data_IF_928654815839
#
_entry.id   IF_928654815839
#
_cell.length_a   1.000
_cell.length_b   1.000
_cell.length_c   1.000
_cell.angle_alpha   90.00
_cell.angle_beta   90.00
_cell.angle_gamma   90.00
#
_symmetry.space_group_name_H-M   'P 1'
#
loop_
_entity.id
_entity.type
_entity.pdbx_description
1 polymer ?
#
# COMPACT_ATOMS: atom_id res chain seq x y z
N UNK A 1 -15.17 -8.67 23.14
CA UNK A 1 -15.94 -9.38 24.16
C UNK A 1 -15.76 -9.75 25.45
N UNK A 2 -16.29 -9.84 26.75
CA UNK A 2 -15.37 -10.23 27.95
C UNK A 2 -15.40 -11.72 27.94
N UNK A 3 -14.48 -12.43 27.92
CA UNK A 3 -14.48 -13.78 28.01
C UNK A 3 -14.71 -14.47 29.17
N UNK A 4 -14.95 -13.95 30.45
CA UNK A 4 -15.44 -14.78 32.01
C UNK A 4 -16.79 -14.04 31.61
N UNK A 5 -17.99 -13.62 31.07
CA UNK A 5 -19.15 -13.38 30.74
C UNK A 5 -19.91 -15.01 29.98
N UNK A 6 -18.79 -15.38 29.13
CA UNK A 6 -19.23 -16.17 28.17
C UNK A 6 -18.58 -17.46 28.73
N UNK A 7 -17.57 -17.53 29.16
CA UNK A 7 -16.69 -19.04 29.90
C UNK A 7 -18.18 -19.99 30.56
N UNK A 8 -19.10 -19.39 31.28
CA UNK A 8 -19.84 -20.68 31.40
C UNK A 8 -21.15 -21.65 30.40
N UNK A 9 -20.54 -20.44 29.47
CA UNK A 9 -21.67 -20.94 27.90
C UNK A 9 -21.04 -21.80 26.85
N UNK A 10 -19.50 -21.44 26.91
CA UNK A 10 -18.85 -22.13 25.97
C UNK A 10 -17.92 -23.18 26.41
N UNK A 11 -17.71 -24.28 25.45
CA UNK A 11 -16.83 -25.14 25.50
C UNK A 11 -15.14 -25.44 25.95
N UNK A 12 -15.20 -26.05 26.41
CA UNK A 12 -13.29 -26.00 26.79
C UNK A 12 -12.58 -25.59 25.25
N UNK A 13 -13.00 -26.56 24.47
CA UNK A 13 -12.47 -26.15 23.02
C UNK A 13 -12.73 -25.16 22.35
N UNK A 14 -13.84 -24.39 22.37
CA UNK A 14 -14.42 -23.19 21.98
C UNK A 14 -13.44 -22.22 22.52
N UNK A 15 -13.31 -21.99 23.73
CA UNK A 15 -12.11 -21.15 24.54
C UNK A 15 -10.51 -21.34 24.25
N UNK A 16 -10.15 -22.11 24.13
CA UNK A 16 -8.98 -22.86 23.61
C UNK A 16 -8.72 -22.38 22.19
N UNK A 17 -9.46 -22.33 21.82
CA UNK A 17 -9.96 -21.68 19.86
C UNK A 17 -9.89 -20.36 19.78
N UNK A 18 -10.56 -19.64 20.95
CA UNK A 18 -10.56 -18.10 20.95
C UNK A 18 -9.70 -17.68 21.33
N UNK A 19 -8.73 -18.17 22.55
CA UNK A 19 -6.93 -17.75 23.02
C UNK A 19 -5.74 -17.76 21.63
N UNK A 20 -6.30 -19.20 21.25
CA UNK A 20 -5.26 -19.19 19.88
C UNK A 20 -5.66 -18.14 18.84
N UNK A 21 -7.31 -17.89 18.64
CA UNK A 21 -7.31 -16.44 17.78
C UNK A 21 -6.82 -15.28 18.02
N UNK A 22 -6.58 -15.15 19.74
CA UNK A 22 -6.15 -14.20 20.09
C UNK A 22 -4.40 -14.14 20.09
N UNK A 23 -4.06 -15.37 20.00
CA UNK A 23 -2.50 -15.11 20.15
C UNK A 23 -2.01 -15.61 18.87
N UNK A 24 -2.71 -16.03 17.29
CA UNK A 24 -2.69 -15.87 15.66
C UNK A 24 -2.65 -14.61 16.11
N UNK A 25 -3.19 -13.62 15.87
CA UNK A 25 -3.59 -12.00 15.74
C UNK A 25 -2.57 -11.49 15.62
N UNK A 26 -1.83 -12.02 17.23
CA UNK A 26 -0.58 -11.38 17.56
C UNK A 26 0.77 -11.76 16.80
N UNK A 27 0.43 -13.00 16.28
CA UNK A 27 2.06 -13.52 15.95
C UNK A 27 2.05 -12.98 14.33
N UNK A 28 3.66 -12.73 13.91
CA UNK A 28 4.49 -12.32 12.85
C UNK A 28 5.82 -13.52 12.80
N UNK A 29 5.86 -13.64 11.51
CA UNK A 29 7.25 -14.58 11.02
C UNK A 29 7.96 -13.22 10.37
N UNK A 30 8.87 -12.91 11.27
CA UNK A 30 10.02 -11.76 10.98
C UNK A 30 10.73 -13.34 10.11
N UNK A 31 11.45 -12.62 9.08
CA UNK A 31 12.73 -13.67 8.55
C UNK A 31 13.72 -13.88 9.37
N UNK A 32 13.98 -14.07 10.63
CA UNK A 32 14.99 -14.77 11.48
C UNK A 32 14.01 -15.42 12.41
N UNK A 33 12.75 -15.71 12.79
CA UNK A 33 12.13 -16.46 13.85
C UNK A 33 11.69 -17.58 12.78
N UNK A 34 12.10 -19.07 13.04
CA UNK A 34 11.55 -20.03 12.27
C UNK A 34 10.59 -20.66 13.22
N UNK A 35 10.46 -20.02 14.63
CA UNK A 35 9.49 -20.71 15.63
C UNK A 35 7.90 -20.67 14.71
N UNK A 36 7.06 -21.14 14.34
CA UNK A 36 6.05 -21.67 13.29
C UNK A 36 4.88 -21.32 14.18
N UNK A 37 5.23 -21.17 15.48
CA UNK A 37 4.43 -20.50 16.85
C UNK A 37 4.50 -19.77 17.60
N UNK A 38 5.17 -19.34 17.07
CA UNK A 38 5.87 -17.28 17.61
C UNK A 38 4.71 -16.58 17.89
N UNK A 39 3.67 -16.38 18.76
CA UNK A 39 3.07 -14.96 18.71
C UNK A 39 4.00 -14.03 19.64
N UNK A 40 3.84 -12.52 19.33
CA UNK A 40 4.41 -11.76 20.58
C UNK A 40 3.34 -11.09 21.24
N UNK A 41 2.54 -11.78 21.47
CA UNK A 41 1.80 -12.20 23.07
C UNK A 41 2.30 -12.85 23.93
N UNK A 42 2.52 -11.86 24.97
CA UNK A 42 2.84 -12.56 26.23
C UNK A 42 2.04 -13.09 26.89
N UNK A 43 2.27 -14.47 27.54
CA UNK A 43 1.61 -15.59 28.61
C UNK A 43 1.49 -14.51 29.64
N UNK A 44 0.17 -14.59 30.33
CA UNK A 44 -0.33 -13.90 31.51
C UNK A 44 0.17 -14.09 32.68
N UNK A 45 0.52 -13.29 33.26
CA UNK A 45 0.71 -13.79 35.09
C UNK A 45 -0.10 -14.70 35.55
N UNK A 46 -0.13 -15.77 35.92
CA UNK A 46 -1.08 -16.40 36.83
C UNK A 46 -0.17 -17.13 38.10
N UNK A 47 -0.33 -16.31 38.56
CA UNK A 47 -0.30 -16.58 40.72
C UNK A 47 0.10 -17.95 40.84
N UNK A 48 -1.05 -18.66 39.89
CA UNK A 48 -1.44 -19.58 40.82
C UNK A 48 -0.23 -20.83 40.21
N UNK A 49 0.39 -21.01 38.42
CA UNK A 49 1.05 -21.74 37.69
C UNK A 49 3.15 -21.02 38.08
N UNK A 50 3.46 -22.47 38.80
CA UNK A 50 4.89 -22.14 39.00
C UNK A 50 5.46 -20.71 38.30
N UNK A 51 6.38 -19.93 38.95
CA UNK A 51 7.13 -18.99 38.83
C UNK A 51 8.19 -19.10 37.52
N UNK A 52 8.85 -20.25 37.26
CA UNK A 52 9.78 -20.72 36.64
C UNK A 52 9.78 -20.93 35.04
N UNK A 53 7.85 -20.47 34.50
CA UNK A 53 7.71 -20.20 33.00
C UNK A 53 7.45 -18.75 32.77
N UNK A 54 7.73 -18.13 33.90
CA UNK A 54 7.77 -16.64 33.12
C UNK A 54 9.22 -16.13 32.58
N UNK A 55 8.73 -15.23 31.27
CA UNK A 55 9.88 -14.34 31.53
C UNK A 55 9.54 -13.32 31.74
N UNK A 56 10.37 -12.66 33.02
CA UNK A 56 10.17 -11.54 33.71
C UNK A 56 11.37 -10.52 33.21
N UNK A 57 10.35 -9.64 32.47
CA UNK A 57 11.02 -8.48 32.24
C UNK A 57 12.52 -7.83 32.69
N UNK A 58 13.19 -7.44 31.90
CA UNK A 58 14.33 -6.86 32.56
C UNK A 58 13.95 -5.74 33.67
N UNK A 59 14.52 -5.72 34.76
CA UNK A 59 14.40 -4.76 35.59
C UNK A 59 14.00 -3.02 35.05
N UNK A 60 12.85 -2.40 35.34
CA UNK A 60 12.24 -1.07 34.59
C UNK A 60 12.27 0.07 35.94
N UNK A 61 13.41 0.81 35.13
CA UNK A 61 14.08 1.72 36.75
C UNK A 61 13.28 2.95 35.71
N UNK A 62 12.37 3.58 36.61
CA UNK A 62 11.69 4.63 36.78
C UNK A 62 12.18 6.09 38.07
N UNK A 63 12.07 7.06 36.88
CA UNK A 63 12.47 8.70 38.19
C UNK A 63 11.57 8.03 39.35
N UNK A 64 11.73 8.87 40.44
CA UNK A 64 10.72 8.85 41.35
C UNK A 64 9.17 9.67 40.70
N UNK A 65 9.34 10.67 40.09
CA UNK A 65 8.08 11.01 39.51
C UNK A 65 7.47 10.40 38.39
N UNK A 66 8.26 9.33 38.07
CA UNK A 66 7.55 8.57 37.28
C UNK A 66 6.29 7.09 37.84
N UNK A 67 7.70 6.79 38.98
CA UNK A 67 7.15 5.84 40.22
C UNK A 67 6.06 6.46 40.81
N UNK A 68 5.34 7.49 41.39
CA UNK A 68 4.53 8.17 41.59
C UNK A 68 3.06 8.15 40.78
N UNK A 69 3.07 7.85 39.42
CA UNK A 69 2.30 7.76 38.56
C UNK A 69 1.72 6.17 38.30
N UNK A 70 2.38 5.19 39.10
CA UNK A 70 2.15 3.96 38.76
C UNK A 70 0.96 3.10 38.95
N UNK A 71 0.17 3.60 40.65
CA UNK A 71 -0.56 3.96 40.96
C UNK A 71 -2.16 4.17 40.04
N UNK A 72 -1.81 5.23 39.37
CA UNK A 72 -3.20 5.40 38.35
C UNK A 72 -2.93 4.81 37.27
N UNK A 73 -1.71 4.48 36.85
CA UNK A 73 -1.23 3.43 35.66
C UNK A 73 -2.04 2.29 35.93
N UNK A 74 -1.78 1.40 37.03
CA UNK A 74 -2.27 0.17 37.36
C UNK A 74 -4.11 0.75 37.32
N UNK A 75 -4.75 1.79 37.91
CA UNK A 75 -5.92 1.72 37.59
C UNK A 75 -6.52 1.97 36.41
N UNK A 76 -5.45 2.54 35.12
CA UNK A 76 -6.21 2.76 34.02
C UNK A 76 -6.44 0.76 32.91
N UNK A 77 -5.10 0.39 33.60
CA UNK A 77 -5.24 -1.12 33.14
C UNK A 77 -6.49 -1.81 33.67
N UNK A 78 -7.04 -1.50 35.05
CA UNK A 78 -7.93 -2.29 35.93
C UNK A 78 -9.21 -1.73 34.79
N UNK A 79 -9.77 -0.39 34.39
CA UNK A 79 -10.52 -0.10 33.97
C UNK A 79 -10.10 -0.57 32.20
N UNK A 80 -9.40 -0.70 31.79
CA UNK A 80 -9.47 -0.99 30.36
C UNK A 80 -9.44 -2.22 30.25
N UNK A 81 -8.77 -3.64 31.30
CA UNK A 81 -9.73 -4.93 31.85
C UNK A 81 -10.89 -4.76 32.05
N UNK A 82 -11.45 -4.09 32.11
CA UNK A 82 -13.06 -4.09 32.64
C UNK A 82 -13.54 -3.58 31.74
N UNK A 83 -13.35 -3.79 30.72
CA UNK A 83 -13.94 -2.99 29.37
C UNK A 83 -14.44 -1.78 29.75
N UNK A 84 -14.08 -0.51 30.78
CA UNK A 84 -14.30 0.39 30.78
C UNK A 84 -14.24 1.41 29.82
N UNK A 85 -12.79 1.29 29.57
CA UNK A 85 -12.43 2.11 28.41
C UNK A 85 -11.30 1.73 27.01
N UNK A 86 -10.98 1.95 26.19
CA UNK A 86 -10.56 1.68 24.87
C UNK A 86 -9.24 1.39 25.14
N UNK A 87 -8.78 0.60 24.14
CA UNK A 87 -7.43 0.27 23.88
C UNK A 87 -6.51 1.70 23.94
N UNK A 88 -7.10 2.81 22.83
CA UNK A 88 -6.67 3.75 22.38
C UNK A 88 -6.59 4.65 23.25
N UNK A 89 -7.16 4.79 24.50
CA UNK A 89 -7.65 5.34 25.73
C UNK A 89 -6.17 4.87 27.01
N UNK A 90 -6.17 3.86 27.04
CA UNK A 90 -4.79 3.27 27.43
C UNK A 90 -3.67 3.61 26.81
N UNK A 91 -3.44 3.82 25.25
CA UNK A 91 -1.57 3.97 24.44
C UNK A 91 -1.84 5.37 25.08
N UNK A 92 -3.14 6.06 24.48
CA UNK A 92 -2.80 7.82 25.10
C UNK A 92 -2.24 8.13 26.00
N UNK A 93 -3.30 7.13 27.28
CA UNK A 93 -2.58 7.77 28.73
C UNK A 93 -0.99 7.43 28.93
N UNK A 94 -0.10 6.37 28.30
CA UNK A 94 0.68 5.57 28.45
C UNK A 94 1.51 7.05 27.83
N UNK A 95 1.10 7.44 26.32
CA UNK A 95 2.30 8.19 25.66
C UNK A 95 2.34 9.82 26.43
N UNK A 96 1.21 10.45 27.06
CA UNK A 96 1.45 11.66 27.72
C UNK A 96 1.84 11.71 29.34
N UNK A 97 1.66 10.89 30.04
CA UNK A 97 2.34 10.56 30.99
C UNK A 97 3.81 9.73 31.03
N UNK A 98 3.90 9.39 30.08
CA UNK A 98 5.25 8.26 30.38
C UNK A 98 6.12 8.78 29.35
N UNK A 99 5.58 8.73 27.89
CA UNK A 99 5.95 9.07 26.61
C UNK A 99 7.15 10.03 26.60
N UNK A 100 7.17 11.18 27.00
CA UNK A 100 7.86 12.11 26.67
C UNK A 100 9.24 12.27 27.79
N UNK A 101 9.33 11.30 28.90
CA UNK A 101 10.02 10.80 30.06
C UNK A 101 10.97 9.56 29.72
N UNK A 102 10.54 8.84 28.98
CA UNK A 102 11.19 7.69 28.86
C UNK A 102 12.00 7.87 27.11
N UNK A 103 12.81 7.09 26.98
CA UNK A 103 13.29 6.51 26.01
C UNK A 103 12.71 5.40 24.95
N UNK A 104 12.74 5.12 24.11
CA UNK A 104 11.87 4.15 23.32
C UNK A 104 12.13 2.57 23.86
N UNK A 105 13.06 2.15 24.27
CA UNK A 105 13.64 1.16 24.83
C UNK A 105 12.81 1.00 26.57
N UNK A 106 12.87 1.65 27.09
CA UNK A 106 12.00 1.93 28.23
C UNK A 106 10.77 2.21 28.36
N UNK A 107 10.03 2.67 27.11
CA UNK A 107 8.75 2.38 26.72
C UNK A 107 8.15 1.20 26.28
N UNK A 108 8.99 0.11 25.54
CA UNK A 108 8.93 -0.94 25.07
C UNK A 108 8.92 -1.81 26.03
N UNK A 109 9.75 -1.61 27.02
CA UNK A 109 10.05 -2.47 28.94
C UNK A 109 8.88 -2.27 29.27
N UNK A 110 8.24 -0.87 29.89
CA UNK A 110 6.98 -0.53 30.56
C UNK A 110 6.07 -0.95 29.96
N UNK A 111 5.80 -1.40 28.66
CA UNK A 111 4.40 -2.38 28.28
C UNK A 111 4.40 -4.09 27.99
N UNK A 112 5.68 -4.09 28.39
CA UNK A 112 6.23 -5.74 28.26
C UNK A 112 5.87 -5.93 29.61
N UNK A 113 6.00 -4.89 30.96
CA UNK A 113 5.86 -5.09 32.17
C UNK A 113 4.09 -5.26 32.21
N UNK A 114 3.53 -4.17 31.61
CA UNK A 114 2.04 -4.37 31.40
C UNK A 114 0.94 -5.04 30.68
N UNK A 115 1.74 -6.32 29.88
CA UNK A 115 0.85 -6.88 29.07
C UNK A 115 0.66 -8.13 29.61
N UNK A 116 1.73 -8.78 30.66
CA UNK A 116 1.07 -9.73 31.32
C UNK A 116 0.14 -9.58 32.10
N UNK A 117 0.20 -8.51 32.66
CA UNK A 117 -0.82 -8.24 34.10
C UNK A 117 -2.54 -8.52 33.58
N UNK A 118 -2.61 -7.75 32.22
CA UNK A 118 -3.80 -8.19 31.63
C UNK A 118 -4.00 -9.84 31.43
N UNK A 119 -5.21 -10.19 32.38
CA UNK A 119 -5.20 -11.52 32.07
C UNK A 119 -6.22 -12.12 31.12
N UNK A 120 -7.41 -11.37 30.72
CA UNK A 120 -8.25 -11.17 29.68
C UNK A 120 -7.14 -11.18 28.20
N UNK A 121 -6.98 -12.74 27.24
CA UNK A 121 -6.42 -12.74 26.32
C UNK A 121 -6.65 -12.01 25.03
N UNK A 122 -8.10 -11.82 24.65
CA UNK A 122 -8.49 -10.34 24.13
C UNK A 122 -7.87 -8.87 24.00
N UNK A 123 -8.21 -8.41 25.48
CA UNK A 123 -7.76 -7.06 25.87
C UNK A 123 -6.17 -7.47 25.95
N UNK A 124 -5.46 -8.25 26.24
CA UNK A 124 -4.45 -8.10 26.08
C UNK A 124 -4.14 -8.20 24.82
N UNK A 125 -4.38 -8.94 23.89
CA UNK A 125 -4.18 -8.94 21.89
C UNK A 125 -4.63 -7.52 21.94
N UNK A 126 -5.50 -6.97 22.20
CA UNK A 126 -6.27 -5.64 21.51
C UNK A 126 -5.18 -4.44 22.07
N UNK A 127 -4.85 -4.21 23.39
CA UNK A 127 -3.67 -3.58 23.91
C UNK A 127 -2.02 -3.87 22.89
N UNK A 128 -1.59 -4.85 22.79
CA UNK A 128 -0.88 -5.37 22.02
C UNK A 128 -0.74 -4.69 20.99
N UNK A 129 -1.61 -4.92 20.17
CA UNK A 129 -2.10 -4.30 18.80
C UNK A 129 -1.86 -3.23 18.62
N UNK A 130 -2.63 -2.57 19.31
CA UNK A 130 -2.72 -0.94 19.16
C UNK A 130 -1.95 -0.12 19.89
N UNK A 131 -1.06 -0.70 20.75
CA UNK A 131 0.17 -0.35 20.94
C UNK A 131 1.04 -0.42 20.01
N UNK A 132 1.38 -1.42 18.98
CA UNK A 132 2.53 -1.89 17.93
C UNK A 132 1.97 -1.06 16.58
N UNK A 133 0.78 -0.83 16.75
CA UNK A 133 0.28 0.06 15.33
C UNK A 133 0.59 1.69 15.39
N UNK A 134 1.07 1.79 17.19
CA UNK A 134 1.66 3.72 17.29
C UNK A 134 3.34 3.46 17.30
N UNK A 135 3.71 2.11 18.02
CA UNK A 135 5.15 1.79 18.41
C UNK A 135 5.62 0.59 17.20
N UNK A 136 5.43 1.08 16.05
CA UNK A 136 6.09 -0.09 14.80
C UNK A 136 7.03 -0.93 15.23
N UNK A 137 8.09 -0.02 15.61
CA UNK A 137 10.07 -0.76 16.02
C UNK A 137 9.70 -1.71 17.16
N UNK A 138 9.76 -2.82 17.07
CA UNK A 138 9.56 -3.36 18.18
C UNK A 138 11.00 -4.64 18.21
N UNK A 139 11.56 -5.50 19.31
CA UNK A 139 12.25 -6.80 19.63
C UNK A 139 11.39 -8.04 19.37
N UNK A 140 11.46 -8.97 18.44
CA UNK A 140 11.33 -10.14 18.62
C UNK A 140 11.52 -10.85 20.19
N UNK A 141 10.45 -11.27 20.44
CA UNK A 141 11.30 -12.03 21.57
C UNK A 141 11.89 -13.49 21.68
N UNK A 142 11.69 -14.20 20.42
CA UNK A 142 12.47 -15.33 20.44
C UNK A 142 13.99 -15.23 20.61
N UNK A 143 14.56 -14.22 19.62
CA UNK A 143 16.20 -13.35 18.91
C UNK A 143 16.58 -12.38 19.34
N UNK A 144 15.84 -11.35 20.22
CA UNK A 144 15.70 -10.03 20.35
C UNK A 144 16.20 -9.17 18.98
N UNK A 145 15.84 -9.72 18.34
CA UNK A 145 15.91 -8.67 17.00
C UNK A 145 15.11 -7.66 16.50
N UNK A 146 15.62 -6.34 16.11
CA UNK A 146 14.39 -5.39 15.88
C UNK A 146 13.86 -5.69 14.35
N UNK A 147 12.77 -5.66 14.76
CA UNK A 147 11.44 -5.65 13.62
C UNK A 147 10.40 -4.24 13.49
N UNK A 148 10.16 -4.28 12.61
CA UNK A 148 8.64 -3.28 11.54
C UNK A 148 7.38 -4.31 12.24
N UNK A 149 6.84 -3.80 13.04
CA UNK A 149 5.40 -4.72 13.09
C UNK A 149 4.46 -4.11 11.84
N UNK A 150 4.46 -3.95 11.21
CA UNK A 150 3.44 -3.02 9.93
C UNK A 150 4.40 -3.92 8.89
N UNK A 151 5.38 -3.71 8.64
CA UNK A 151 5.98 -4.82 7.10
C UNK A 151 6.72 -6.40 7.51
N UNK A 152 6.89 -6.63 8.79
CA UNK A 152 7.24 -7.83 9.80
C UNK A 152 8.95 -7.79 9.00
N UNK A 153 9.20 -6.99 8.43
CA UNK A 153 10.76 -7.18 8.37
C UNK A 153 11.48 -5.96 9.26
N UNK A 154 12.63 -6.71 9.48
CA UNK A 154 14.18 -6.55 10.19
C UNK A 154 14.12 -4.47 10.19
N UNK A 155 14.39 -3.56 10.75
CA UNK A 155 14.42 -2.58 10.15
C UNK A 155 15.42 -1.38 9.66
N UNK A 156 16.33 -0.92 8.55
CA UNK A 156 17.43 -0.27 8.76
C UNK A 156 17.27 0.99 8.41
N UNK A 157 17.90 1.84 8.88
CA UNK A 157 18.35 3.00 9.57
C UNK A 157 18.80 3.63 8.00
N UNK A 158 18.34 4.63 7.12
CA UNK A 158 18.33 5.77 6.66
C UNK A 158 17.54 6.39 6.74
N UNK A 159 18.02 7.90 7.17
CA UNK A 159 16.90 9.23 7.23
C UNK A 159 17.26 10.22 6.77
N UNK A 160 16.18 10.89 6.13
CA UNK A 160 16.31 12.49 4.93
C UNK A 160 16.21 12.17 3.79
N UNK A 161 14.66 12.87 3.40
CA UNK A 161 14.53 13.87 2.54
C UNK A 161 14.26 13.22 1.10
N UNK A 162 13.56 13.08 0.87
CA UNK A 162 12.78 12.40 -1.33
C UNK A 162 12.88 11.35 -1.03
N UNK A 163 12.62 9.99 -0.43
CA UNK A 163 12.82 8.94 -0.33
C UNK A 163 11.70 8.30 -1.49
N UNK A 164 12.16 8.22 -2.66
CA UNK A 164 11.40 7.27 -3.79
C UNK A 164 11.99 5.82 -3.47
N UNK A 165 12.24 5.42 -2.38
CA UNK A 165 12.46 4.12 -2.37
C UNK A 165 12.90 3.52 -0.84
N UNK A 166 12.04 2.15 -0.42
CA UNK A 166 12.46 1.52 0.83
C UNK A 166 13.58 0.98 1.07
N UNK A 167 14.29 1.57 2.50
CA UNK A 167 15.47 0.39 2.68
C UNK A 167 15.15 -0.01 3.91
N UNK A 168 15.11 -1.45 3.97
CA UNK A 168 14.64 -1.75 5.46
C UNK A 168 16.59 -2.33 5.86
N UNK A 169 16.39 -2.72 7.33
CA UNK A 169 17.77 -3.47 7.82
C UNK A 169 17.42 -5.25 7.69
N UNK A 170 17.26 -5.40 7.04
CA UNK A 170 17.30 -6.53 6.58
C UNK A 170 17.82 -6.75 4.98
N UNK A 171 18.13 -4.86 4.39
CA UNK A 171 19.41 -4.93 2.95
C UNK A 171 18.17 -4.89 2.05
N UNK A 172 16.60 -5.48 2.37
CA UNK A 172 15.65 -5.12 0.97
C UNK A 172 15.49 -3.82 0.69
N UNK A 173 15.76 -3.64 -0.33
CA UNK A 173 15.46 -2.53 -0.81
C UNK A 173 14.57 -2.36 -2.08
N UNK A 174 13.73 -1.61 -2.16
CA UNK A 174 12.47 -1.48 -3.25
C UNK A 174 12.16 0.20 -3.68
N UNK A 175 12.01 0.52 -4.70
CA UNK A 175 11.81 1.39 -5.18
C UNK A 175 10.24 1.96 -4.85
N UNK A 176 9.47 2.40 -4.54
CA UNK A 176 8.29 3.08 -5.04
C UNK A 176 7.21 2.80 -6.12
N UNK A 177 8.13 3.17 -7.55
CA UNK A 177 7.20 2.30 -8.43
C UNK A 177 7.92 1.17 -8.49
N UNK A 178 8.78 0.04 -8.19
CA UNK A 178 8.65 -1.06 -8.25
C UNK A 178 7.81 -1.81 -7.41
N UNK A 179 7.69 -1.16 -5.77
CA UNK A 179 6.25 -1.73 -5.23
C UNK A 179 5.22 -1.49 -5.74
N UNK A 180 4.94 -0.62 -6.43
CA UNK A 180 2.98 0.15 -7.30
C UNK A 180 3.30 -1.30 -8.42
N UNK A 181 4.53 -1.61 -9.10
CA UNK A 181 4.54 -2.49 -10.34
C UNK A 181 4.58 -4.58 -9.86
N UNK A 182 4.87 -4.42 -8.47
CA UNK A 182 5.14 -5.94 -8.01
C UNK A 182 3.48 -6.07 -7.61
N UNK A 183 3.46 -4.86 -6.78
CA UNK A 183 1.64 -4.76 -6.65
C UNK A 183 0.43 -5.21 -7.47
N UNK A 184 0.95 -4.31 -8.61
CA UNK A 184 -0.02 -4.65 -9.98
C UNK A 184 -0.04 -6.16 -10.16
N UNK A 185 1.25 -6.48 -10.63
CA UNK A 185 1.65 -8.02 -10.65
C UNK A 185 0.59 -8.81 -9.93
N UNK A 186 0.79 -8.83 -8.75
CA UNK A 186 0.05 -9.62 -7.65
C UNK A 186 -1.23 -9.63 -7.93
N UNK A 187 -1.51 -8.58 -8.03
CA UNK A 187 -3.10 -8.29 -7.97
C UNK A 187 -3.62 -9.28 -9.59
N UNK A 188 -2.96 -9.23 -10.37
CA UNK A 188 -3.17 -9.80 -11.75
C UNK A 188 -2.86 -11.55 -11.85
N UNK A 189 -2.08 -11.93 -10.28
CA UNK A 189 -2.12 -13.54 -10.07
C UNK A 189 -0.67 -13.65 -10.93
N UNK A 190 0.30 -12.71 -11.56
CA UNK A 190 1.41 -12.99 -12.44
C UNK A 190 2.73 -12.72 -11.90
N UNK A 191 2.36 -13.24 -10.27
CA UNK A 191 3.96 -13.46 -9.89
C UNK A 191 3.83 -14.46 -9.32
N UNK A 192 4.31 -15.98 -9.75
CA UNK A 192 4.56 -17.00 -9.24
C UNK A 192 5.60 -17.86 -8.10
N UNK A 193 6.28 -16.43 -7.98
CA UNK A 193 6.93 -16.52 -6.87
C UNK A 193 7.28 -15.70 -5.11
N UNK A 194 7.39 -16.20 -4.14
CA UNK A 194 7.16 -15.31 -2.68
C UNK A 194 7.99 -14.23 -3.30
N UNK A 195 7.40 -13.06 -3.40
CA UNK A 195 8.43 -11.74 -3.52
C UNK A 195 8.96 -11.45 -1.78
N UNK A 196 9.33 -12.18 -0.97
CA UNK A 196 9.84 -11.85 0.09
C UNK A 196 11.21 -13.15 0.27
N UNK A 197 10.89 -14.57 -0.88
CA UNK A 197 12.01 -14.97 -1.09
C UNK A 197 12.85 -14.70 -1.98
N UNK A 198 14.23 -13.43 -1.56
CA UNK A 198 14.65 -12.44 -2.24
C UNK A 198 15.90 -13.26 -3.25
N UNK A 199 16.23 -14.19 -3.26
CA UNK A 199 16.73 -15.24 -4.03
C UNK A 199 16.31 -15.50 -5.04
N UNK A 200 15.23 -16.63 -5.27
CA UNK A 200 14.16 -16.73 -6.08
C UNK A 200 13.42 -16.09 -6.27
N UNK A 201 12.73 -14.44 -6.22
CA UNK A 201 12.13 -13.68 -6.69
C UNK A 201 13.55 -12.68 -7.22
N UNK A 202 14.70 -12.46 -6.78
CA UNK A 202 15.58 -11.75 -8.06
C UNK A 202 15.85 -12.70 -9.66
N UNK A 203 16.17 -14.11 -9.34
CA UNK A 203 16.09 -14.73 -10.02
C UNK A 203 15.00 -14.47 -11.22
N UNK A 204 13.65 -14.63 -10.90
CA UNK A 204 12.61 -14.49 -11.24
C UNK A 204 12.50 -13.67 -12.35
N UNK A 205 12.66 -12.13 -11.56
CA UNK A 205 13.00 -10.54 -12.19
C UNK A 205 13.69 -10.47 -12.98
N UNK A 206 15.07 -10.99 -13.16
CA UNK A 206 16.07 -11.41 -13.66
C UNK A 206 15.73 -11.54 -14.78
N UNK A 207 15.07 -13.03 -15.31
CA UNK A 207 14.58 -13.95 -16.26
C UNK A 207 13.29 -13.03 -16.68
N UNK A 208 12.29 -12.65 -16.10
CA UNK A 208 11.20 -11.78 -16.58
C UNK A 208 11.52 -10.36 -17.30
N UNK A 209 13.05 -9.65 -16.85
CA UNK A 209 13.07 -8.68 -17.33
C UNK A 209 14.09 -9.00 -19.11
N UNK A 210 14.86 -10.31 -18.54
CA UNK A 210 15.42 -10.25 -19.96
C UNK A 210 14.20 -10.75 -20.80
N UNK A 211 13.32 -11.66 -20.73
CA UNK A 211 12.06 -12.11 -21.67
C UNK A 211 11.94 -10.51 -22.18
N UNK A 212 11.08 -9.76 -21.20
CA UNK A 212 10.55 -8.45 -21.25
C UNK A 212 11.14 -7.41 -22.17
N UNK A 213 12.24 -7.74 -21.77
CA UNK A 213 13.79 -6.58 -23.09
C UNK A 213 14.02 -7.64 -24.61
N UNK A 214 14.03 -9.06 -24.52
CA UNK A 214 14.01 -9.77 -25.72
C UNK A 214 12.35 -10.13 -26.69
N UNK A 215 11.51 -10.04 -25.33
CA UNK A 215 10.19 -9.39 -26.44
C UNK A 215 9.91 -7.97 -27.04
N UNK A 216 10.82 -7.46 -26.29
CA UNK A 216 10.19 -5.73 -26.73
C UNK A 216 10.82 -5.85 -27.42
N UNK A 217 12.57 -5.98 -28.32
CA UNK A 217 13.30 -6.09 -29.15
C UNK A 217 12.90 -6.52 -30.28
N UNK A 218 11.94 -7.29 -30.44
CA UNK A 218 11.39 -8.29 -31.31
C UNK A 218 10.13 -8.03 -31.50
N UNK A 219 9.37 -8.56 -30.67
CA UNK A 219 7.92 -8.77 -30.45
C UNK A 219 7.01 -7.52 -30.76
N UNK A 220 7.62 -6.25 -30.31
CA UNK A 220 7.19 -4.68 -30.31
C UNK A 220 7.01 -4.57 -31.97
N UNK A 221 8.22 -4.53 -32.82
CA UNK A 221 8.20 -4.44 -34.11
C UNK A 221 7.12 -5.96 -35.29
N UNK A 222 6.78 -7.39 -34.53
CA UNK A 222 6.03 -7.84 -34.94
C UNK A 222 5.02 -7.70 -34.52
N UNK A 223 4.49 -7.24 -33.90
CA UNK A 223 2.94 -6.96 -33.44
C UNK A 223 2.58 -5.67 -33.60
N UNK A 224 3.53 -5.15 -34.19
CA UNK A 224 3.35 -3.54 -34.50
C UNK A 224 2.97 -3.62 -36.32
N UNK A 225 3.88 -4.62 -37.20
CA UNK A 225 3.88 -5.11 -37.89
C UNK A 225 2.37 -5.83 -38.30
N UNK A 226 2.23 -6.81 -37.34
CA UNK A 226 1.10 -7.68 -37.09
C UNK A 226 -0.51 -6.95 -37.13
N UNK A 227 -0.30 -5.72 -36.04
CA UNK A 227 -1.44 -4.53 -36.12
C UNK A 227 -1.48 -4.06 -37.36
N UNK A 228 -0.74 -3.49 -38.00
CA UNK A 228 -0.39 -2.67 -39.07
C UNK A 228 -1.08 -3.60 -40.44
N UNK A 229 -0.27 -4.89 -40.57
CA UNK A 229 -0.91 -5.59 -41.56
C UNK A 229 -2.67 -6.01 -41.61
N UNK A 230 -3.12 -6.47 -40.28
CA UNK A 230 -4.66 -6.64 -40.17
C UNK A 230 -5.18 -5.03 -40.69
N UNK A 231 -4.67 -4.17 -40.00
CA UNK A 231 -5.03 -3.01 -40.71
C UNK A 231 -5.46 -2.60 -41.76
N UNK A 232 -4.47 -2.67 -42.37
CA UNK A 232 -4.09 -2.58 -44.33
C UNK A 232 -5.05 -4.09 -44.78
N UNK A 233 -5.84 -4.44 -43.50
CA UNK A 233 -6.39 -6.12 -44.92
C UNK A 233 -7.86 -5.70 -44.33
N UNK A 234 -8.20 -5.03 -42.99
CA UNK A 234 -9.53 -4.60 -42.62
C UNK A 234 -10.08 -2.89 -43.08
N UNK A 235 -8.95 -2.42 -43.77
CA UNK A 235 -9.05 -1.10 -43.79
C UNK A 235 -9.40 -0.82 -45.42
N UNK A 236 -9.26 -1.59 -46.47
CA UNK A 236 -10.18 -1.45 -47.99
C UNK A 236 -11.01 -0.90 -48.17
N UNK A 237 -12.16 -1.53 -47.48
CA UNK A 237 -13.37 -0.99 -47.72
C UNK A 237 -13.45 0.37 -46.98
N UNK A 238 -12.80 1.10 -46.00
CA UNK A 238 -12.55 2.01 -45.45
C UNK A 238 -11.65 3.30 -45.41
N UNK A 239 -10.62 2.84 -46.81
CA UNK A 239 -9.79 3.50 -46.47
C UNK A 239 -9.97 5.14 -47.10
N UNK A 240 -11.11 4.85 -48.46
CA UNK A 240 -11.23 6.01 -48.74
C UNK A 240 -12.12 6.96 -48.24
N UNK A 241 -12.99 6.44 -47.17
CA UNK A 241 -13.96 7.14 -46.07
C UNK A 241 -12.72 8.02 -45.41
N UNK A 242 -11.92 7.21 -44.83
CA UNK A 242 -10.83 7.80 -44.03
C UNK A 242 -9.75 8.34 -44.33
N UNK A 243 -9.46 8.38 -45.51
CA UNK A 243 -9.36 9.60 -46.42
C UNK A 243 -10.00 10.58 -46.68
N UNK A 244 -11.08 10.62 -47.08
CA UNK A 244 -11.60 11.94 -47.25
C UNK A 244 -12.32 12.63 -45.92
N UNK A 245 -12.38 11.79 -44.67
CA UNK A 245 -12.18 12.28 -43.38
C UNK A 245 -10.91 13.02 -42.66
N UNK A 246 -9.75 12.67 -42.87
CA UNK A 246 -8.41 13.03 -42.71
C UNK A 246 -8.45 14.57 -44.24
N UNK A 247 -8.80 14.10 -45.35
CA UNK A 247 -8.29 15.22 -45.90
C UNK A 247 -9.68 16.58 -45.59
N UNK A 248 -10.48 16.23 -44.98
CA UNK A 248 -11.68 17.09 -44.60
C UNK A 248 -11.00 18.03 -43.06
N UNK A 249 -10.16 16.90 -42.49
CA UNK A 249 -10.05 17.49 -40.83
C UNK A 249 -8.29 18.62 -41.29
N UNK A 250 -7.60 17.64 -42.46
CA UNK A 250 -6.39 18.42 -42.41
C UNK A 250 -6.83 20.00 -42.94
N UNK A 251 -7.57 19.98 -44.13
CA UNK A 251 -8.16 21.39 -44.87
C UNK A 251 -8.65 22.56 -43.79
N UNK A 252 -9.80 21.46 -42.78
CA UNK A 252 -10.58 22.50 -41.89
C UNK A 252 -9.23 23.36 -41.03
N UNK A 253 -8.59 22.48 -40.61
CA UNK A 253 -7.47 22.79 -39.73
C UNK A 253 -6.72 23.79 -40.45
N UNK A 254 -6.11 23.74 -41.91
CA UNK A 254 -5.20 24.46 -42.56
C UNK A 254 -5.91 25.98 -42.40
N UNK A 255 -7.60 26.08 -42.85
CA UNK A 255 -8.75 26.79 -43.03
C UNK A 255 -8.55 27.51 -41.99
N UNK A 256 -8.96 27.62 -40.62
CA UNK A 256 -8.78 27.92 -39.22
C UNK A 256 -7.48 28.54 -39.13
N UNK A 257 -6.11 28.41 -39.61
CA UNK A 257 -5.45 28.56 -39.28
C UNK A 257 -4.71 30.11 -40.13
N UNK A 258 -5.27 29.88 -41.23
CA UNK A 258 -4.99 30.85 -42.48
C UNK A 258 -6.71 32.04 -42.14
N UNK A 259 -7.72 31.74 -41.48
CA UNK A 259 -8.70 32.35 -40.88
C UNK A 259 -8.53 34.03 -40.44
N UNK A 260 -7.56 34.14 -39.65
CA UNK A 260 -6.97 35.54 -39.46
C UNK A 260 -6.67 36.15 -40.36
N UNK A 261 -5.57 35.97 -41.62
CA UNK A 261 -5.40 36.77 -42.56
C UNK A 261 -6.65 36.79 -43.40
N UNK A 262 -7.45 36.05 -43.41
CA UNK A 262 -8.69 36.12 -44.57
C UNK A 262 -9.36 37.10 -43.58
N UNK A 263 -9.44 36.87 -42.07
CA UNK A 263 -10.63 38.14 -41.97
C UNK A 263 -9.81 39.08 -41.76
N UNK A 264 -8.60 39.88 -41.84
CA UNK A 264 -7.91 40.90 -41.80
C UNK A 264 -8.26 41.49 -43.63
N UNK A 265 -8.21 40.51 -44.31
CA UNK A 265 -8.43 41.02 -45.41
C UNK A 265 -9.37 41.41 -46.41
N UNK A 266 -10.62 40.68 -45.48
CA UNK A 266 -12.27 40.85 -45.63
C UNK A 266 -12.57 43.10 -44.97
N UNK A 267 -12.01 42.78 -43.84
CA UNK A 267 -11.33 44.15 -42.94
C UNK A 267 -10.93 45.07 -43.65
N UNK A 268 -10.08 45.24 -44.66
CA UNK A 268 -9.46 45.69 -45.46
C UNK A 268 -9.76 46.33 -46.79
N UNK A 269 -11.20 45.84 -46.66
CA UNK A 269 -11.89 45.80 -48.12
C UNK A 269 -11.20 45.10 -49.56
N UNK A 270 -10.07 44.66 -49.44
CA UNK A 270 -9.55 44.26 -50.67
C UNK A 270 -9.49 43.11 -50.49
N UNK A 271 -10.51 41.90 -51.23
CA UNK A 271 -11.28 41.16 -51.75
C UNK A 271 -10.72 40.86 -52.98
N UNK A 272 -9.64 41.04 -53.53
CA UNK A 272 -9.51 40.10 -54.80
C UNK A 272 -10.38 39.63 -55.38
N UNK A 273 -10.69 39.50 -57.00
CA UNK A 273 -11.25 38.91 -57.64
C UNK A 273 -11.83 36.83 -57.58
N UNK A 274 -9.99 36.52 -57.54
CA UNK A 274 -9.86 35.19 -57.32
C UNK A 274 -10.05 34.62 -56.10
N UNK A 275 -10.07 35.74 -54.94
CA UNK A 275 -10.05 35.61 -53.38
C UNK A 275 -11.74 35.29 -53.07
N UNK A 276 -13.07 36.29 -54.05
CA UNK A 276 -14.44 36.13 -54.19
C UNK A 276 -14.62 35.13 -55.22
N UNK A 277 -13.40 34.50 -55.86
CA UNK A 277 -14.00 33.04 -56.32
C UNK A 277 -13.91 31.79 -55.89
N UNK A 278 -12.73 31.99 -55.22
CA UNK A 278 -12.21 30.82 -54.14
C UNK A 278 -13.47 30.26 -53.37
N UNK A 279 -13.77 31.59 -52.72
CA UNK A 279 -14.89 31.61 -51.16
C UNK A 279 -16.18 30.85 -52.07
N UNK A 280 -16.31 30.89 -53.74
CA UNK A 280 -18.08 30.98 -53.89
C UNK A 280 -17.45 29.26 -54.39
N UNK A 281 -16.27 28.91 -54.92
CA UNK A 281 -16.46 27.04 -54.88
C UNK A 281 -16.42 26.32 -53.79
N UNK A 282 -15.64 26.94 -52.53
CA UNK A 282 -16.03 26.49 -51.33
C UNK A 282 -17.07 26.30 -50.71
N UNK A 283 -18.21 27.32 -50.77
CA UNK A 283 -19.50 27.21 -50.17
C UNK A 283 -20.27 26.28 -51.04
N UNK A 284 -19.86 26.40 -52.98
CA UNK A 284 -20.96 25.34 -53.70
C UNK A 284 -20.28 23.79 -53.65
N UNK A 285 -19.17 23.38 -52.72
CA UNK A 285 -19.08 21.89 -52.33
C UNK A 285 -19.30 21.60 -50.65
N UNK A 286 -19.53 23.02 -50.23
CA UNK A 286 -20.53 22.65 -49.01
C UNK A 286 -21.77 22.67 -49.06
N UNK A 287 -22.60 22.96 -49.92
CA UNK A 287 -23.70 22.78 -50.10
C UNK A 287 -24.28 21.12 -51.24
N UNK A 288 -23.32 21.11 -51.75
CA UNK A 288 -23.39 20.05 -52.62
C UNK A 288 -23.05 18.59 -50.88
N UNK A 289 -22.10 18.80 -50.25
CA UNK A 289 -22.19 17.80 -49.27
C UNK A 289 -23.08 17.71 -48.06
N UNK A 290 -23.88 18.59 -47.94
CA UNK A 290 -25.20 18.50 -47.34
C UNK A 290 -26.44 17.66 -48.27
N UNK A 291 -26.42 17.77 -49.35
CA UNK A 291 -27.03 17.10 -50.25
C UNK A 291 -27.14 15.29 -50.14
N UNK A 292 -26.04 15.34 -50.00
CA UNK A 292 -25.88 13.66 -49.63
C UNK A 292 -26.17 13.24 -48.41
N UNK A 293 -26.25 13.95 -47.12
CA UNK A 293 -26.19 13.33 -46.31
C UNK A 293 -27.95 13.41 -46.26
N UNK A 294 -28.90 13.80 -46.90
CA UNK A 294 -30.27 13.79 -46.98
C UNK A 294 -30.65 12.34 -47.54
N UNK A 295 -29.80 12.00 -47.98
CA UNK A 295 -30.31 10.88 -49.29
C UNK A 295 -29.37 9.29 -48.51
N UNK A 296 -29.10 9.46 -47.30
CA UNK A 296 -28.25 8.17 -46.89
C UNK A 296 -28.93 8.14 -45.47
#
# INVERSE_FOLDING_TARGET
MNKSKWEKYATQSTLEEYKASCERACSFRAPCCHNENYTHLPVAFNATKRPERYIVPKELRLVPSLKAKLPDLRQQIKRFANHKIPSSSLVRYIQEEFGKKLNDEQQHLLVEHLLPRILDEERRATFMMAYLAKYTITKTRCCGRDVCYNCKRKLSWHYNEGCSSVKCWCGFYMTWPEEIRIRDKNARGLIPVDIFDLEVYRRWSKWQYNIDRALKGGLVSYVLATRLSRLDQELPPYKRVLQEMLQRYIWWRRFRKSLPEFKEQLMKGSLDQETKRQTRIALRRRGAVMMVLRTS
#
